data_IF_817463320035
#
_entry.id   IF_817463320035
#
_cell.length_a   1.000
_cell.length_b   1.000
_cell.length_c   1.000
_cell.angle_alpha   90.00
_cell.angle_beta   90.00
_cell.angle_gamma   90.00
#
_symmetry.space_group_name_H-M   'P 1'
#
loop_
_entity.id
_entity.type
_entity.pdbx_description
1 polymer ?
#
# COMPACT_ATOMS: atom_id res chain seq x y z
N UNK A 1 25.45 -9.43 -6.11
CA UNK A 1 23.69 -9.51 -6.25
C UNK A 1 23.55 -9.14 -5.39
N UNK A 2 22.62 -7.74 -5.42
CA UNK A 2 22.05 -7.14 -4.26
C UNK A 2 20.72 -7.66 -4.69
N UNK A 3 20.37 -8.53 -3.78
CA UNK A 3 18.71 -8.92 -3.10
C UNK A 3 17.91 -7.75 -3.52
N UNK A 4 17.40 -7.12 -3.98
CA UNK A 4 16.34 -6.08 -3.76
C UNK A 4 14.51 -6.79 -3.17
N UNK A 5 14.86 -7.08 -2.18
CA UNK A 5 13.35 -7.13 -1.35
C UNK A 5 12.34 -5.99 -1.68
N UNK A 6 11.53 -6.22 -2.59
CA UNK A 6 10.71 -5.10 -2.93
C UNK A 6 9.58 -5.68 -1.64
N UNK A 7 9.05 -4.94 -0.74
CA UNK A 7 8.35 -4.98 -0.21
C UNK A 7 7.03 -4.07 -0.96
N UNK A 8 6.73 -4.52 -1.26
CA UNK A 8 5.24 -4.35 -1.78
C UNK A 8 4.04 -3.66 -0.90
N UNK A 9 4.07 -2.82 0.22
CA UNK A 9 3.53 -2.37 1.33
C UNK A 9 2.28 -2.38 1.00
N UNK A 10 1.42 -3.31 1.01
CA UNK A 10 0.23 -2.92 1.71
C UNK A 10 0.47 -2.07 2.77
N UNK A 11 0.53 -0.36 3.20
CA UNK A 11 0.61 -0.12 4.04
C UNK A 11 -0.52 -0.18 4.83
N UNK A 12 -1.37 -0.79 4.83
CA UNK A 12 -2.84 -1.13 5.32
C UNK A 12 -2.35 -2.40 6.31
N UNK A 13 -1.01 -2.94 5.50
CA UNK A 13 -0.58 -4.84 6.50
C UNK A 13 0.16 -4.61 7.55
N UNK A 14 1.04 -3.14 7.72
CA UNK A 14 2.04 -3.41 8.20
C UNK A 14 1.84 -2.37 9.73
N UNK A 15 0.46 -1.63 9.82
CA UNK A 15 0.44 -1.00 10.65
C UNK A 15 -0.53 -2.19 11.84
N UNK A 16 -0.65 -2.88 11.77
CA UNK A 16 -1.09 -3.89 12.69
C UNK A 16 0.35 -5.28 13.42
N UNK A 17 0.95 -4.82 13.47
CA UNK A 17 1.87 -5.61 13.75
C UNK A 17 2.96 -4.59 14.66
N UNK A 18 3.15 -3.13 15.01
CA UNK A 18 3.46 -2.67 16.24
C UNK A 18 2.21 -2.19 17.14
N UNK A 19 1.76 -2.64 17.79
CA UNK A 19 0.84 -2.32 18.82
C UNK A 19 1.42 -2.75 19.84
N UNK A 20 1.84 -1.76 21.17
CA UNK A 20 1.69 -2.84 22.59
C UNK A 20 0.44 -1.95 23.63
N UNK A 21 -0.60 -2.70 22.92
CA UNK A 21 -1.74 -1.94 24.03
C UNK A 21 -2.70 -2.47 23.20
N UNK A 22 -3.26 -4.27 23.75
CA UNK A 22 -4.50 -4.53 23.73
C UNK A 22 -5.15 -4.01 24.28
N UNK A 23 -6.39 -3.27 23.17
CA UNK A 23 -7.81 -3.00 23.80
C UNK A 23 -8.35 -3.90 22.73
N UNK A 24 -9.42 -5.04 23.72
CA UNK A 24 -9.73 -6.07 23.03
C UNK A 24 -10.96 -5.45 21.88
N UNK A 25 -10.75 -5.23 20.28
CA UNK A 25 -11.70 -4.78 19.44
C UNK A 25 -12.72 -6.37 19.23
N UNK A 26 -14.19 -6.10 19.60
CA UNK A 26 -15.03 -7.24 19.73
C UNK A 26 -14.95 -7.24 17.65
N UNK A 27 -14.30 -8.48 17.42
CA UNK A 27 -14.55 -8.95 16.63
C UNK A 27 -16.15 -9.21 15.58
N UNK A 28 -16.09 -8.22 14.86
CA UNK A 28 -17.23 -7.55 13.77
C UNK A 28 -17.36 -8.77 13.07
N UNK A 29 -18.80 -9.41 12.87
CA UNK A 29 -18.79 -10.25 11.57
C UNK A 29 -18.00 -10.03 10.44
N UNK A 30 -17.27 -10.85 9.56
CA UNK A 30 -16.15 -10.57 8.54
C UNK A 30 -17.12 -10.67 7.11
N UNK A 31 -16.23 -9.26 7.35
CA UNK A 31 -16.86 -7.91 5.77
C UNK A 31 -18.00 -7.65 6.14
N UNK A 32 -18.75 -7.31 6.92
CA UNK A 32 -19.96 -6.46 7.35
C UNK A 32 -20.13 -5.00 7.80
N UNK A 33 -18.63 -4.91 8.56
CA UNK A 33 -18.21 -3.47 8.97
C UNK A 33 -18.67 -2.52 8.57
N UNK A 34 -18.60 -1.07 9.40
CA UNK A 34 -17.98 0.41 9.11
C UNK A 34 -16.11 0.12 8.66
N UNK A 35 -15.34 1.23 7.66
CA UNK A 35 -13.93 0.80 7.57
C UNK A 35 -13.50 1.74 9.49
N UNK A 36 -12.63 0.72 9.52
CA UNK A 36 -11.95 1.04 10.82
C UNK A 36 -11.24 2.66 10.65
N UNK A 37 -10.99 3.26 11.89
CA UNK A 37 -9.82 4.32 11.75
C UNK A 37 -9.12 4.01 12.26
N UNK A 38 -7.97 4.68 11.42
CA UNK A 38 -6.43 4.25 11.14
C UNK A 38 -5.79 5.36 11.22
N UNK A 39 -4.80 5.28 12.51
CA UNK A 39 -3.70 6.34 12.61
C UNK A 39 -2.01 5.97 12.93
N UNK A 40 -1.59 6.39 12.34
CA UNK A 40 -0.17 6.31 12.95
C UNK A 40 1.26 6.45 12.02
N UNK A 41 2.24 5.96 11.70
CA UNK A 41 3.70 6.57 11.60
C UNK A 41 4.06 5.41 10.92
N UNK A 42 4.73 5.16 9.18
CA UNK A 42 6.16 4.48 8.95
C UNK A 42 6.87 4.88 8.86
N UNK A 43 7.74 4.76 9.40
CA UNK A 43 9.39 5.00 9.52
C UNK A 43 10.21 4.66 8.64
N UNK A 44 11.13 5.67 8.24
CA UNK A 44 11.83 5.55 6.52
C UNK A 44 12.24 3.99 6.43
N UNK A 45 12.69 3.04 7.50
CA UNK A 45 12.90 1.91 7.39
C UNK A 45 12.38 0.86 6.29
N UNK A 46 10.90 1.14 6.44
CA UNK A 46 9.83 0.61 5.40
C UNK A 46 9.40 0.78 4.08
N UNK A 47 10.68 1.85 3.90
CA UNK A 47 10.60 2.60 2.34
C UNK A 47 12.45 2.68 1.93
N UNK A 48 12.95 1.58 1.84
CA UNK A 48 14.11 1.67 1.63
C UNK A 48 14.62 1.69 0.54
N UNK A 49 15.51 2.90 -0.11
CA UNK A 49 16.23 2.84 -1.27
C UNK A 49 15.20 3.49 -2.36
N UNK A 50 14.06 3.91 -2.17
CA UNK A 50 12.56 4.22 -2.80
C UNK A 50 12.86 6.00 -3.51
N UNK A 51 13.65 6.44 -2.58
CA UNK A 51 14.11 7.67 -2.89
C UNK A 51 15.72 8.12 -2.64
N UNK A 52 16.61 9.00 -2.89
CA UNK A 52 18.00 9.22 -2.81
C UNK A 52 17.61 9.67 -1.37
N UNK A 53 16.63 9.98 -0.12
CA UNK A 53 16.39 10.31 0.40
C UNK A 53 15.46 9.60 1.39
N UNK A 54 15.73 9.47 2.76
CA UNK A 54 14.37 8.85 3.45
C UNK A 54 13.05 9.33 3.61
N UNK A 55 11.96 8.64 3.64
CA UNK A 55 10.19 9.13 3.51
C UNK A 55 10.22 8.56 5.21
N UNK A 56 9.73 9.70 5.63
CA UNK A 56 8.61 9.00 7.02
C UNK A 56 7.15 9.52 6.41
N UNK A 57 6.63 8.82 6.87
CA UNK A 57 4.80 9.06 6.81
C UNK A 57 4.01 9.02 7.91
N UNK A 58 3.35 9.43 8.03
CA UNK A 58 2.10 9.83 8.79
C UNK A 58 0.09 9.63 7.98
N UNK A 59 -0.34 8.47 8.70
CA UNK A 59 -1.35 8.28 7.72
C UNK A 59 -2.27 8.47 8.95
N UNK A 60 -3.42 8.97 8.41
CA UNK A 60 -4.65 8.79 9.12
C UNK A 60 -6.00 9.30 8.37
N UNK A 61 -7.26 8.56 8.87
CA UNK A 61 -8.03 8.24 8.05
C UNK A 61 -9.27 6.66 8.38
N UNK A 62 -9.82 6.36 7.15
CA UNK A 62 -10.05 5.06 7.33
C UNK A 62 -9.70 3.83 6.55
N UNK A 63 -9.94 2.95 6.77
CA UNK A 63 -9.50 1.87 5.62
C UNK A 63 -9.85 0.67 6.30
N UNK A 64 -10.04 -0.42 5.14
CA UNK A 64 -10.93 -1.41 5.48
C UNK A 64 -9.90 -2.92 4.59
N UNK A 65 -9.82 -3.54 5.51
CA UNK A 65 -9.36 -5.01 4.63
C UNK A 65 -10.81 -6.38 4.19
N UNK A 66 -11.31 -6.40 3.35
CA UNK A 66 -12.23 -7.51 2.73
C UNK A 66 -11.48 -8.65 2.54
N UNK A 67 -11.45 -10.22 3.56
CA UNK A 67 -10.94 -11.08 2.88
C UNK A 67 -11.92 -12.04 2.51
N UNK A 68 -11.48 -12.80 0.85
CA UNK A 68 -12.68 -13.55 0.51
C UNK A 68 -11.73 -15.22 0.42
N UNK A 69 -12.32 -15.81 1.25
CA UNK A 69 -11.23 -16.90 1.76
C UNK A 69 -11.87 -17.91 0.84
N UNK A 70 -12.77 -18.49 -0.43
CA UNK A 70 -13.50 -18.96 -1.77
C UNK A 70 -13.05 -18.11 -2.75
N UNK A 71 -12.16 -17.28 -2.71
CA UNK A 71 -11.56 -16.56 -3.50
C UNK A 71 -12.78 -16.23 -5.03
N UNK A 72 -14.25 -16.55 -4.41
CA UNK A 72 -15.34 -16.07 -5.56
C UNK A 72 -15.25 -17.18 -6.90
N UNK A 73 -14.20 -18.15 -7.60
CA UNK A 73 -14.10 -18.46 -7.99
C UNK A 73 -13.19 -18.37 -8.94
N UNK A 74 -12.62 -17.11 -8.97
CA UNK A 74 -12.13 -16.18 -9.54
C UNK A 74 -10.48 -16.08 -9.26
N UNK A 75 -10.07 -16.65 -7.89
CA UNK A 75 -8.68 -16.39 -7.62
C UNK A 75 -8.44 -14.97 -6.55
N UNK A 76 -9.83 -14.07 -6.41
CA UNK A 76 -9.80 -13.06 -5.70
C UNK A 76 -9.71 -13.20 -4.31
N UNK A 77 -8.68 -12.44 -3.70
CA UNK A 77 -8.30 -13.21 -2.23
C UNK A 77 -8.96 -11.83 -1.41
N UNK A 78 -8.12 -10.64 -1.69
CA UNK A 78 -8.50 -9.74 -0.69
C UNK A 78 -8.85 -8.56 -1.71
N UNK A 79 -9.49 -7.66 -1.16
CA UNK A 79 -9.93 -5.96 -1.29
C UNK A 79 -9.86 -5.35 0.11
N UNK A 80 -8.54 -4.49 -0.24
CA UNK A 80 -8.65 -3.63 0.90
C UNK A 80 -8.83 -2.03 0.36
N UNK A 81 -9.44 -1.49 1.03
CA UNK A 81 -10.18 0.37 0.26
C UNK A 81 -9.55 0.73 1.49
N UNK A 82 -8.85 2.34 1.13
CA UNK A 82 -9.02 3.32 2.08
C UNK A 82 -9.96 4.59 1.97
N UNK A 83 -11.63 4.50 2.48
CA UNK A 83 -12.32 5.68 2.05
C UNK A 83 -12.04 6.87 2.94
N UNK A 84 -11.52 8.24 2.70
CA UNK A 84 -10.77 9.11 3.35
C UNK A 84 -9.92 9.16 4.47
N UNK A 85 -8.95 8.36 3.49
CA UNK A 85 -7.13 8.23 3.79
C UNK A 85 -6.26 9.41 3.71
N UNK A 86 -5.79 10.10 4.62
CA UNK A 86 -5.04 11.19 4.55
C UNK A 86 -3.33 10.11 4.31
N UNK A 87 -2.66 11.03 4.03
CA UNK A 87 -1.31 10.27 4.22
C UNK A 87 -0.18 11.34 4.10
N UNK A 88 1.09 12.37 4.81
CA UNK A 88 2.02 13.56 5.17
C UNK A 88 3.01 12.56 4.62
N UNK A 89 3.45 13.24 3.89
CA UNK A 89 4.92 12.51 3.03
C UNK A 89 6.39 13.49 3.75
N UNK A 90 7.10 13.50 4.66
CA UNK A 90 8.24 14.36 5.10
C UNK A 90 9.32 13.95 4.50
N UNK A 91 10.29 14.69 4.01
CA UNK A 91 11.86 14.06 3.54
C UNK A 91 12.05 14.35 4.79
N UNK A 92 13.09 13.54 5.16
CA UNK A 92 13.35 13.02 7.16
C UNK A 92 14.80 14.70 6.75
N UNK A 93 15.43 14.61 5.61
CA UNK A 93 16.83 15.39 5.60
C UNK A 93 16.56 16.61 5.66
N UNK A 94 15.04 17.26 4.78
CA UNK A 94 15.04 18.77 4.85
C UNK A 94 13.27 18.24 5.47
N UNK A 95 12.96 18.22 6.67
CA UNK A 95 11.84 18.39 6.73
C UNK A 95 10.29 19.25 6.74
N UNK A 96 10.89 20.69 6.26
CA UNK A 96 10.53 21.74 5.49
C UNK A 96 9.77 21.02 3.84
N UNK A 97 9.93 20.08 3.24
CA UNK A 97 10.24 19.43 2.17
C UNK A 97 8.76 18.34 2.96
N UNK A 98 7.51 18.73 2.76
CA UNK A 98 6.41 17.58 2.96
C UNK A 98 5.46 18.25 2.03
N UNK A 99 4.26 16.81 2.07
CA UNK A 99 2.85 17.11 1.14
C UNK A 99 2.30 16.00 1.19
N UNK A 100 0.86 16.54 1.87
CA UNK A 100 -0.13 15.36 1.89
C UNK A 100 -1.24 15.26 1.15
N UNK A 101 -1.43 14.03 0.73
CA UNK A 101 -2.03 13.47 0.09
C UNK A 101 -3.33 13.04 0.33
N UNK A 102 -4.46 12.86 -0.09
CA UNK A 102 -5.91 11.78 0.05
C UNK A 102 -5.46 10.48 -0.74
N UNK A 103 -4.87 9.32 -0.19
CA UNK A 103 -5.18 8.11 -0.99
C UNK A 103 -6.26 7.41 -1.07
N UNK A 104 -7.55 8.26 -0.98
CA UNK A 104 -8.73 7.51 -1.73
C UNK A 104 -8.69 6.20 -2.62
N UNK A 105 -8.59 5.02 -1.91
CA UNK A 105 -8.15 4.17 -3.51
C UNK A 105 -8.35 2.98 -2.29
N UNK A 106 -8.22 1.95 -3.69
CA UNK A 106 -8.51 0.54 -3.46
C UNK A 106 -7.26 -0.42 -4.08
N UNK A 107 -7.04 -1.87 -3.41
CA UNK A 107 -6.47 -2.82 -3.43
C UNK A 107 -7.21 -4.05 -4.04
N UNK A 108 -7.03 -4.40 -5.03
CA UNK A 108 -7.65 -5.97 -5.25
C UNK A 108 -6.63 -6.88 -5.08
N UNK A 109 -6.40 -8.31 -4.43
CA UNK A 109 -5.43 -8.76 -4.89
C UNK A 109 -6.06 -10.19 -5.70
N UNK A 110 -5.52 -10.83 -6.28
CA UNK A 110 -6.10 -12.28 -7.31
C UNK A 110 -4.68 -13.19 -7.41
N UNK A 111 -4.71 -14.33 -6.37
CA UNK A 111 -3.84 -15.04 -6.29
C UNK A 111 -4.62 -16.12 -7.78
N UNK A 112 -3.60 -16.17 -8.43
CA UNK A 112 -3.05 -17.49 -9.78
C UNK A 112 -3.28 -18.78 -8.60
N UNK A 113 -4.15 -19.69 -8.49
CA UNK A 113 -4.17 -20.65 -8.08
C UNK A 113 -2.63 -21.66 -8.75
N UNK A 114 -2.53 -22.05 -10.04
CA UNK A 114 -1.56 -22.65 -10.57
C UNK A 114 -0.40 -22.72 -9.88
N UNK A 115 0.10 -20.78 -10.23
CA UNK A 115 1.79 -20.46 -9.88
C UNK A 115 2.05 -19.95 -8.95
N UNK A 116 0.57 -19.46 -7.58
CA UNK A 116 1.07 -18.17 -6.58
C UNK A 116 0.80 -17.04 -6.60
N UNK A 117 1.08 -16.96 -8.14
CA UNK A 117 1.81 -15.44 -8.93
C UNK A 117 0.07 -14.69 -7.71
N UNK A 118 0.46 -13.27 -7.33
CA UNK A 118 -0.51 -12.48 -6.52
C UNK A 118 -0.17 -10.78 -7.72
N UNK A 119 -1.70 -10.92 -8.45
CA UNK A 119 -2.03 -9.80 -9.55
C UNK A 119 -2.41 -8.92 -8.16
N UNK A 120 -2.38 -7.40 -8.32
CA UNK A 120 -2.60 -6.52 -7.62
C UNK A 120 -3.38 -5.30 -8.64
N UNK A 121 -4.44 -5.09 -8.56
CA UNK A 121 -4.85 -3.88 -9.21
C UNK A 121 -5.18 -2.78 -8.21
N UNK A 122 -4.70 -1.62 -8.57
CA UNK A 122 -4.85 -0.42 -7.36
C UNK A 122 -5.85 0.21 -7.81
N UNK A 123 -6.75 0.47 -7.82
CA UNK A 123 -7.80 1.60 -7.95
C UNK A 123 -7.99 2.88 -7.35
N UNK A 124 -7.93 4.18 -7.87
CA UNK A 124 -8.18 5.42 -7.35
C UNK A 124 -7.20 6.47 -7.07
N UNK A 125 -7.12 6.31 -6.03
CA UNK A 125 -5.77 7.37 -5.88
C UNK A 125 -4.76 6.83 -4.54
N UNK A 126 -3.81 5.88 -4.99
CA UNK A 126 -2.78 4.93 -4.26
C UNK A 126 -1.72 5.85 -3.70
N UNK A 127 -1.28 5.50 -2.79
CA UNK A 127 0.67 5.60 -2.38
C UNK A 127 1.29 4.51 -3.05
N UNK A 128 2.00 4.02 -3.81
CA UNK A 128 2.61 2.91 -4.15
C UNK A 128 4.06 3.51 -4.22
N UNK A 129 5.07 1.83 -3.96
CA UNK A 129 6.05 1.65 -3.94
C UNK A 129 7.04 1.06 -5.41
N UNK A 130 7.44 1.28 -6.44
CA UNK A 130 8.14 0.73 -7.36
C UNK A 130 9.12 1.21 -7.53
N UNK A 131 10.64 -0.19 -7.56
CA UNK A 131 11.65 -0.25 -7.89
C UNK A 131 12.06 0.66 -8.74
N UNK A 132 11.31 0.79 -10.61
CA UNK A 132 11.80 1.72 -11.31
C UNK A 132 11.03 3.17 -11.24
N UNK A 133 9.75 3.47 -10.75
CA UNK A 133 9.10 4.56 -10.75
C UNK A 133 9.56 5.13 -9.60
N UNK A 134 10.42 4.72 -8.28
CA UNK A 134 9.89 4.89 -6.80
C UNK A 134 9.32 4.91 -5.96
N UNK A 135 9.21 5.65 -5.03
CA UNK A 135 7.57 6.45 -4.57
C UNK A 135 6.75 7.21 -5.13
N UNK A 136 5.41 6.86 -5.59
CA UNK A 136 4.65 7.95 -6.27
C UNK A 136 3.42 7.90 -6.22
N UNK A 137 1.99 8.72 -6.04
CA UNK A 137 1.21 8.55 -6.00
C UNK A 137 0.37 8.59 -7.18
N UNK A 138 0.05 7.38 -7.31
CA UNK A 138 -0.97 7.11 -8.37
C UNK A 138 -2.21 7.09 -8.25
N UNK A 139 -2.54 7.49 -10.02
CA UNK A 139 -4.32 8.30 -9.87
C UNK A 139 -4.96 7.38 -11.15
N UNK A 140 -5.81 6.26 -10.66
CA UNK A 140 -6.38 5.72 -11.77
C UNK A 140 -6.51 4.60 -11.37
N UNK A 141 -6.15 3.54 -12.28
CA UNK A 141 -6.07 1.93 -12.20
C UNK A 141 -4.49 1.68 -12.68
N UNK A 142 -4.27 1.02 -11.59
CA UNK A 142 -2.32 0.30 -12.15
C UNK A 142 -2.65 -0.75 -11.49
N UNK A 143 -1.90 -1.83 -12.11
CA UNK A 143 -1.40 -2.91 -11.56
C UNK A 143 -0.21 -3.87 -11.70
N UNK A 144 0.09 -4.80 -10.65
CA UNK A 144 1.65 -5.10 -10.59
C UNK A 144 0.95 -6.94 -10.10
N UNK A 145 2.22 -7.26 -10.43
CA UNK A 145 2.66 -9.07 -10.13
C UNK A 145 4.06 -9.02 -9.40
N UNK A 146 3.40 -10.06 -8.57
CA UNK A 146 4.64 -10.61 -7.63
C UNK A 146 4.41 -12.10 -7.84
N UNK A 147 5.70 -13.35 -7.95
CA UNK A 147 5.50 -14.32 -7.69
C UNK A 147 5.42 -14.86 -6.40
N UNK A 148 4.74 -16.42 -6.11
CA UNK A 148 4.88 -17.25 -5.15
C UNK A 148 6.02 -17.00 -4.09
N UNK A 149 6.91 -16.32 -4.36
CA UNK A 149 8.20 -16.02 -3.51
C UNK A 149 8.26 -14.23 -3.10
N UNK A 150 7.30 -13.60 -3.81
CA UNK A 150 7.35 -11.92 -3.19
C UNK A 150 8.49 -11.74 -4.52
N UNK A 151 8.38 -12.00 -5.61
CA UNK A 151 9.67 -11.38 -6.15
C UNK A 151 8.89 -10.53 -7.32
N UNK A 152 9.21 -9.00 -7.92
CA UNK A 152 7.96 -8.76 -8.42
C UNK A 152 8.56 -9.04 -9.88
N UNK A 153 7.74 -9.30 -10.41
CA UNK A 153 7.73 -10.12 -12.26
C UNK A 153 6.88 -9.32 -13.03
N UNK A 154 5.84 -8.62 -12.33
CA UNK A 154 5.63 -7.09 -13.55
C UNK A 154 5.55 -5.60 -12.33
N UNK A 155 6.01 -5.26 -13.30
CA UNK A 155 6.05 -3.71 -12.93
C UNK A 155 5.03 -3.35 -12.73
N UNK A 156 4.93 -1.60 -12.84
CA UNK A 156 3.44 -1.19 -12.01
C UNK A 156 3.26 -0.29 -14.20
N UNK A 157 2.18 -1.33 -14.06
CA UNK A 157 1.47 -0.83 -15.43
C UNK A 157 0.25 -0.77 -15.47
N UNK A 158 -0.42 0.37 -16.35
CA UNK A 158 -1.67 0.71 -16.61
C UNK A 158 -1.77 2.27 -17.16
N UNK A 159 -3.28 2.79 -16.18
CA UNK A 159 -3.58 4.50 -17.22
C UNK A 159 -4.24 5.33 -15.88
N UNK A 160 -3.38 6.53 -16.06
CA UNK A 160 -3.77 7.18 -15.00
C UNK A 160 -2.83 8.24 -14.95
N UNK A 161 -2.27 8.40 -14.03
CA UNK A 161 -1.40 9.90 -13.54
C UNK A 161 -0.67 9.11 -12.26
N UNK A 162 0.98 9.52 -12.57
CA UNK A 162 2.09 9.09 -11.57
C UNK A 162 2.72 10.65 -11.42
N UNK A 163 2.52 10.43 -9.70
CA UNK A 163 2.93 12.18 -9.08
C UNK A 163 4.36 11.34 -8.77
N UNK A 164 5.43 11.42 -8.83
CA UNK A 164 6.96 11.35 -8.55
C UNK A 164 6.89 12.47 -6.92
N UNK A 165 6.75 11.54 -5.66
CA UNK A 165 7.07 11.79 -4.65
C UNK A 165 8.87 12.05 -3.90
N UNK A 166 9.51 11.38 -5.11
CA UNK A 166 10.55 11.66 -4.60
C UNK A 166 11.27 13.37 -5.48
N UNK A 167 10.83 13.29 -6.67
CA UNK A 167 10.86 14.52 -7.13
C UNK A 167 10.40 15.55 -6.73
N UNK A 168 9.15 15.57 -6.43
CA UNK A 168 8.53 16.58 -5.08
C UNK A 168 8.98 17.29 -4.02
N UNK A 169 9.64 15.93 -3.11
CA UNK A 169 9.93 16.27 -1.72
C UNK A 169 11.35 16.69 -2.02
N UNK A 170 12.17 16.04 -3.05
CA UNK A 170 13.81 16.62 -3.41
C UNK A 170 14.72 17.82 -3.38
#
# INVERSE_FOLDING_TARGET
MKRAIVLALSVILALTMAAPTVLAQEEGPPNGGAPDVVSGTVPPEFFPGTCAFPLHLEVNGKAKLIELPDGGGVGLTSIATSPGLDVTITNVETPENQATFNITGSFHQTTNLETGDVTTLARGRNLLSDPEAGTVIAIGNFSYVFDAEGNLVQGLEGKGQLIDVCALLG
#
